data_IF_771350419158
#
_entry.id   IF_771350419158
#
_cell.length_a   1.000
_cell.length_b   1.000
_cell.length_c   1.000
_cell.angle_alpha   90.00
_cell.angle_beta   90.00
_cell.angle_gamma   90.00
#
_symmetry.space_group_name_H-M   'P 1'
#
loop_
_entity.id
_entity.type
_entity.pdbx_description
1 polymer ?
#
# COMPACT_ATOMS: atom_id res chain seq x y z
N UNK A 1 -0.50 -55.16 25.98
CA UNK A 1 0.50 -54.07 25.32
C UNK A 1 0.15 -54.17 23.78
N UNK A 2 -0.70 -53.56 23.03
CA UNK A 2 -0.75 -53.14 21.69
C UNK A 2 -0.77 -52.64 20.88
N UNK A 3 0.39 -52.83 20.53
CA UNK A 3 1.43 -50.89 19.77
C UNK A 3 0.36 -50.55 18.63
N UNK A 4 -0.51 -50.11 18.63
CA UNK A 4 -1.42 -49.10 17.66
C UNK A 4 0.18 -48.16 16.73
N UNK A 5 0.06 -48.93 15.51
CA UNK A 5 1.62 -48.70 14.53
C UNK A 5 0.25 -47.25 13.91
N UNK A 6 0.18 -46.01 14.17
CA UNK A 6 0.03 -44.88 13.11
C UNK A 6 0.72 -44.84 11.70
N UNK A 7 0.15 -45.28 10.91
CA UNK A 7 0.73 -44.84 9.42
C UNK A 7 0.45 -43.67 9.50
N UNK A 8 1.90 -43.03 8.68
CA UNK A 8 1.70 -41.04 8.70
C UNK A 8 1.37 -41.00 7.41
N UNK A 9 0.33 -40.03 7.05
CA UNK A 9 -0.53 -39.66 6.13
C UNK A 9 0.57 -39.06 5.13
N UNK A 10 0.89 -39.43 3.84
CA UNK A 10 1.71 -39.07 2.97
C UNK A 10 0.99 -37.33 2.74
N UNK A 11 1.93 -36.25 2.38
CA UNK A 11 1.19 -35.05 1.99
C UNK A 11 0.26 -35.17 0.50
N UNK A 12 -0.55 -34.41 0.98
CA UNK A 12 -1.45 -34.60 -0.56
C UNK A 12 -1.22 -33.59 -1.49
N UNK A 13 -0.88 -34.09 -2.66
CA UNK A 13 -0.20 -32.96 -3.48
C UNK A 13 -1.68 -32.57 -3.88
N UNK A 14 -1.42 -31.03 -3.97
CA UNK A 14 -2.69 -30.35 -4.40
C UNK A 14 -2.52 -30.10 -5.60
N UNK A 15 -4.14 -30.76 -6.34
CA UNK A 15 -4.25 -31.10 -8.14
C UNK A 15 -3.68 -29.23 -8.37
N UNK A 16 -3.68 -29.44 -9.56
CA UNK A 16 -3.49 -27.78 -10.64
C UNK A 16 -4.77 -27.41 -10.81
N UNK A 17 -4.66 -26.20 -10.77
CA UNK A 17 -6.55 -25.97 -12.02
C UNK A 17 -6.23 -26.48 -13.17
N UNK A 18 -7.33 -26.93 -14.11
CA UNK A 18 -7.17 -27.00 -15.65
C UNK A 18 -7.17 -26.13 -16.13
N UNK A 19 -5.94 -26.23 -17.46
CA UNK A 19 -5.86 -25.53 -18.31
C UNK A 19 -6.57 -24.28 -18.84
N UNK A 20 -7.69 -24.84 -18.95
CA UNK A 20 -8.73 -23.57 -19.68
C UNK A 20 -8.76 -22.77 -18.60
N UNK A 21 -9.18 -23.03 -17.58
CA UNK A 21 -9.31 -21.87 -16.38
C UNK A 21 -7.75 -21.26 -15.67
N UNK A 22 -6.77 -21.30 -15.92
CA UNK A 22 -5.59 -21.44 -15.46
C UNK A 22 -5.26 -19.65 -16.74
N UNK A 23 -5.79 -19.95 -18.01
CA UNK A 23 -5.57 -19.60 -19.56
C UNK A 23 -6.82 -18.43 -18.94
N UNK A 24 -7.60 -18.55 -18.65
CA UNK A 24 -8.90 -17.53 -18.01
C UNK A 24 -8.43 -16.33 -16.97
N UNK A 25 -8.23 -17.31 -15.84
CA UNK A 25 -7.47 -16.46 -14.81
C UNK A 25 -6.67 -15.26 -15.09
N UNK A 26 -5.41 -16.16 -16.52
CA UNK A 26 -4.72 -14.79 -16.91
C UNK A 26 -4.92 -14.08 -17.20
N UNK A 27 -6.56 -14.64 -18.51
CA UNK A 27 -6.32 -13.35 -19.04
C UNK A 27 -7.37 -11.87 -18.37
N UNK A 28 -8.06 -12.53 -17.40
CA UNK A 28 -8.58 -11.59 -16.43
C UNK A 28 -8.02 -11.04 -15.51
N UNK A 29 -6.59 -11.25 -15.85
CA UNK A 29 -5.39 -10.68 -14.80
C UNK A 29 -5.72 -10.80 -13.14
N UNK A 30 -6.11 -12.10 -12.84
CA UNK A 30 -6.43 -12.68 -11.43
C UNK A 30 -5.17 -13.44 -10.86
N UNK A 31 -4.26 -12.77 -10.80
CA UNK A 31 -2.90 -13.48 -10.64
C UNK A 31 -2.95 -14.26 -9.05
N UNK A 32 -3.54 -13.53 -8.25
CA UNK A 32 -3.37 -14.08 -6.83
C UNK A 32 -4.43 -15.30 -6.77
N UNK A 33 -5.62 -15.41 -7.07
CA UNK A 33 -6.93 -16.89 -7.43
C UNK A 33 -6.23 -17.58 -8.50
N UNK A 34 -5.61 -17.18 -9.11
CA UNK A 34 -4.48 -18.21 -10.14
C UNK A 34 -3.72 -19.49 -9.30
N UNK A 35 -3.33 -18.03 -8.35
CA UNK A 35 -2.09 -18.81 -7.48
C UNK A 35 -3.12 -19.58 -6.08
N UNK A 36 -3.34 -19.42 -5.72
CA UNK A 36 -4.52 -19.80 -4.35
C UNK A 36 -4.90 -20.97 -4.78
N UNK A 37 -5.99 -20.36 -5.73
CA UNK A 37 -7.53 -21.47 -5.94
C UNK A 37 -7.23 -23.32 -6.17
N UNK A 38 -5.81 -24.08 -6.30
CA UNK A 38 -5.39 -25.35 -6.10
C UNK A 38 -6.16 -25.57 -4.60
N UNK A 39 -5.17 -25.13 -3.73
CA UNK A 39 -5.05 -24.59 -2.30
C UNK A 39 -6.71 -24.75 -1.46
N UNK A 40 -6.96 -23.56 -1.89
CA UNK A 40 -8.65 -23.35 -1.95
C UNK A 40 -9.25 -24.20 -1.78
N UNK A 41 -9.85 -24.72 -3.40
CA UNK A 41 -10.31 -25.72 -4.11
C UNK A 41 -10.27 -27.17 -2.74
N UNK A 42 -9.03 -27.45 -2.72
CA UNK A 42 -8.97 -28.60 -1.92
C UNK A 42 -9.14 -28.69 -0.43
N UNK A 43 -8.94 -27.09 0.17
CA UNK A 43 -9.64 -26.99 1.01
C UNK A 43 -11.05 -27.01 1.96
N UNK A 44 -11.57 -26.32 0.54
CA UNK A 44 -12.84 -26.37 0.34
C UNK A 44 -14.00 -27.86 0.11
N UNK A 45 -13.16 -28.66 -0.74
CA UNK A 45 -13.80 -29.91 -0.87
C UNK A 45 -13.77 -30.81 0.83
N UNK A 46 -12.20 -30.92 1.02
CA UNK A 46 -12.50 -31.46 2.79
C UNK A 46 -13.47 -30.64 3.33
N UNK A 47 -13.19 -29.77 3.86
CA UNK A 47 -14.28 -28.89 4.72
C UNK A 47 -15.33 -28.71 4.33
N UNK A 48 -15.67 -28.90 3.23
CA UNK A 48 -17.43 -29.40 2.78
C UNK A 48 -17.68 -27.82 2.53
N UNK A 49 -17.11 -26.41 2.05
CA UNK A 49 -17.48 -25.34 2.13
C UNK A 49 -18.38 -25.56 0.76
N UNK A 50 -19.36 -23.93 1.22
CA UNK A 50 -20.58 -23.70 0.11
C UNK A 50 -20.03 -23.24 -1.17
N UNK A 51 -20.51 -22.86 -2.39
CA UNK A 51 -20.20 -22.23 -3.21
C UNK A 51 -19.80 -20.90 -2.87
N UNK A 52 -20.79 -20.43 -2.45
CA UNK A 52 -20.20 -19.01 -1.77
C UNK A 52 -19.17 -19.02 -1.03
N UNK A 53 -18.80 -19.66 0.09
CA UNK A 53 -17.34 -19.57 0.56
C UNK A 53 -16.33 -19.99 -0.08
N UNK A 54 -16.12 -20.66 -1.12
CA UNK A 54 -15.50 -20.60 -2.22
C UNK A 54 -15.10 -19.13 -2.68
N UNK A 55 -16.06 -18.92 -3.35
CA UNK A 55 -16.15 -17.47 -4.59
C UNK A 55 -15.66 -16.67 -3.18
N UNK A 56 -16.19 -16.06 -1.88
CA UNK A 56 -15.81 -15.54 -1.27
C UNK A 56 -14.00 -15.28 -0.72
N UNK A 57 -13.67 -16.58 -0.54
CA UNK A 57 -12.22 -16.63 -0.37
C UNK A 57 -11.32 -16.48 -1.45
N UNK A 58 -11.66 -16.56 -2.22
CA UNK A 58 -11.05 -16.34 -3.47
C UNK A 58 -10.82 -15.05 -4.12
N UNK A 59 -12.19 -14.12 -4.06
CA UNK A 59 -12.32 -12.80 -4.06
C UNK A 59 -11.72 -12.13 -3.02
N UNK A 60 -11.56 -12.12 -2.06
CA UNK A 60 -10.65 -11.24 -1.17
C UNK A 60 -9.56 -11.99 -0.95
N UNK A 61 -8.74 -13.14 -1.27
CA UNK A 61 -7.46 -13.11 -1.47
C UNK A 61 -7.09 -12.02 -2.68
N UNK A 62 -8.07 -11.98 -3.96
CA UNK A 62 -7.77 -11.29 -4.82
C UNK A 62 -7.88 -9.77 -4.57
N UNK A 63 -8.66 -9.24 -3.96
CA UNK A 63 -8.53 -7.69 -3.32
C UNK A 63 -7.49 -7.65 -2.68
N UNK A 64 -7.44 -8.04 -1.94
CA UNK A 64 -6.34 -7.70 -0.80
C UNK A 64 -5.52 -7.91 -1.55
N UNK A 65 -4.71 -8.70 -2.02
CA UNK A 65 -3.54 -8.48 -2.81
C UNK A 65 -3.33 -7.55 -4.02
N UNK A 66 -4.06 -7.15 -4.62
CA UNK A 66 -4.49 -5.72 -5.50
C UNK A 66 -4.31 -4.39 -4.48
N UNK A 67 -4.93 -4.46 -3.76
CA UNK A 67 -4.81 -3.64 -2.57
C UNK A 67 -3.27 -3.31 -2.07
N UNK A 68 -2.67 -4.30 -1.61
CA UNK A 68 -1.11 -4.60 -1.01
C UNK A 68 -0.56 -4.25 -2.23
N UNK A 69 -0.68 -4.46 -3.76
CA UNK A 69 0.10 -3.55 -4.76
C UNK A 69 -0.18 -2.29 -5.32
N UNK A 70 -1.48 -1.99 -4.96
CA UNK A 70 -1.44 -0.50 -5.24
C UNK A 70 -1.00 0.40 -4.75
N UNK A 71 -0.99 0.15 -2.43
CA UNK A 71 -0.01 0.63 -2.07
C UNK A 71 1.09 0.62 -1.88
N UNK A 72 1.80 -0.53 -2.59
CA UNK A 72 3.59 -0.67 -2.89
C UNK A 72 3.67 0.24 -3.87
N UNK A 73 2.75 0.36 -5.04
CA UNK A 73 3.48 1.07 -6.49
C UNK A 73 2.63 2.63 -5.53
N UNK A 74 1.86 3.00 -5.13
CA UNK A 74 1.74 4.42 -4.70
C UNK A 74 2.67 4.49 -3.83
N UNK A 75 3.37 3.86 -2.62
CA UNK A 75 4.59 4.25 -1.72
C UNK A 75 6.28 4.70 -2.56
N UNK A 76 6.31 3.41 -3.46
CA UNK A 76 7.19 3.41 -4.58
C UNK A 76 7.16 5.16 -5.52
N UNK A 77 6.00 5.30 -6.07
CA UNK A 77 5.69 6.62 -6.95
C UNK A 77 5.82 7.71 -5.67
N UNK A 78 5.58 7.96 -4.36
CA UNK A 78 5.95 8.57 -3.40
C UNK A 78 7.18 9.31 -3.61
N UNK A 79 8.29 8.75 -3.48
CA UNK A 79 9.71 8.86 -3.68
C UNK A 79 9.93 8.79 -2.08
N UNK A 80 9.92 8.48 -1.26
CA UNK A 80 9.80 9.05 0.53
C UNK A 80 11.46 8.79 0.29
N UNK A 81 12.22 9.90 1.41
CA UNK A 81 13.92 9.06 1.40
C UNK A 81 14.05 8.26 2.41
N UNK A 82 13.21 7.92 3.12
CA UNK A 82 13.27 6.86 4.68
C UNK A 82 11.41 6.16 5.25
N UNK A 83 12.02 5.37 4.96
CA UNK A 83 10.69 5.00 5.89
C UNK A 83 10.13 5.37 7.35
N UNK A 84 9.34 5.79 7.65
CA UNK A 84 8.87 6.91 9.07
C UNK A 84 7.62 6.48 9.12
N UNK A 85 7.34 6.35 10.51
CA UNK A 85 5.48 6.09 10.76
C UNK A 85 4.97 6.81 11.57
N UNK A 86 4.00 7.21 11.87
CA UNK A 86 3.50 8.16 12.53
C UNK A 86 3.14 7.27 14.02
N UNK A 87 2.98 6.04 14.24
CA UNK A 87 3.60 5.12 15.18
C UNK A 87 4.60 4.92 15.83
N UNK A 88 5.77 5.21 14.75
CA UNK A 88 6.93 4.98 15.52
C UNK A 88 7.04 6.89 15.72
N UNK A 89 6.89 7.61 15.80
CA UNK A 89 6.86 9.21 15.89
C UNK A 89 6.37 9.51 17.69
N UNK A 90 7.93 9.94 18.39
CA UNK A 90 7.39 10.12 20.08
C UNK A 90 6.61 11.51 19.57
N UNK A 91 5.55 11.67 20.13
CA UNK A 91 4.76 12.76 20.16
C UNK A 91 4.87 13.74 21.57
N UNK A 92 5.35 12.89 22.48
CA UNK A 92 5.66 13.47 23.66
C UNK A 92 7.09 14.33 23.79
N UNK A 93 7.75 13.94 22.86
CA UNK A 93 9.20 14.82 22.57
C UNK A 93 8.95 15.59 21.42
N UNK A 94 7.80 15.90 20.52
CA UNK A 94 7.35 17.26 19.70
C UNK A 94 7.29 18.14 20.54
N UNK A 95 7.33 18.99 19.51
CA UNK A 95 6.73 20.39 19.97
C UNK A 95 5.54 20.76 19.44
N UNK A 96 4.76 19.37 18.45
CA UNK A 96 3.47 19.47 18.00
C UNK A 96 2.63 19.58 18.90
N UNK A 97 1.61 19.99 19.20
CA UNK A 97 0.36 20.18 20.13
C UNK A 97 0.24 18.19 19.67
N UNK A 98 -0.05 17.57 21.12
CA UNK A 98 -1.10 16.29 20.71
C UNK A 98 -2.42 16.01 20.02
N UNK A 99 -2.85 17.14 20.17
CA UNK A 99 -4.35 17.54 19.72
C UNK A 99 -4.12 17.92 17.99
N UNK A 100 -3.60 18.91 17.68
CA UNK A 100 -2.54 18.54 16.34
C UNK A 100 -2.06 18.11 15.64
N UNK A 101 -1.41 17.02 16.50
CA UNK A 101 -1.21 15.69 16.03
C UNK A 101 -2.34 14.74 15.69
N UNK A 102 -3.04 14.88 16.32
CA UNK A 102 -4.29 14.14 16.04
C UNK A 102 -5.47 14.09 14.94
N UNK A 103 -5.61 15.83 14.85
CA UNK A 103 -6.17 15.64 13.53
C UNK A 103 -5.26 15.77 12.31
N UNK A 104 -3.59 16.28 12.61
CA UNK A 104 -2.77 15.70 11.33
C UNK A 104 -2.62 14.47 10.96
N UNK A 105 -2.65 13.23 11.70
CA UNK A 105 -3.18 12.24 12.18
C UNK A 105 -4.55 11.67 11.31
N UNK A 106 -5.64 12.16 11.47
CA UNK A 106 -6.84 11.75 10.66
C UNK A 106 -6.32 11.74 9.19
N UNK A 107 -5.96 12.85 8.74
CA UNK A 107 -5.90 13.47 7.32
C UNK A 107 -6.83 14.15 6.96
N UNK A 108 -8.03 14.52 7.42
CA UNK A 108 -9.05 15.20 6.94
C UNK A 108 -8.41 16.43 6.55
N UNK A 109 -7.48 17.02 6.56
CA UNK A 109 -6.69 18.56 6.26
C UNK A 109 -6.82 18.07 4.83
N UNK A 110 -5.95 17.03 3.95
CA UNK A 110 -5.85 16.46 3.14
C UNK A 110 -7.06 16.15 2.01
N UNK A 111 -8.37 15.98 2.89
CA UNK A 111 -9.77 16.07 2.23
C UNK A 111 -10.41 17.68 1.78
N UNK A 112 -10.20 18.27 2.70
CA UNK A 112 -10.70 20.05 2.73
C UNK A 112 -9.29 20.63 2.26
N UNK A 113 -8.20 20.11 1.46
CA UNK A 113 -7.48 20.92 0.73
C UNK A 113 -6.69 22.16 1.61
N UNK A 114 -6.44 21.64 2.86
CA UNK A 114 -5.88 22.95 3.50
C UNK A 114 -4.24 22.44 3.55
N UNK A 115 -3.07 23.67 3.61
CA UNK A 115 -1.98 23.50 3.85
C UNK A 115 -1.62 23.40 5.20
N UNK A 116 -0.29 22.43 5.24
CA UNK A 116 0.40 22.44 6.25
C UNK A 116 1.70 22.65 6.19
N UNK A 117 1.89 23.85 7.26
CA UNK A 117 3.76 24.24 7.43
C UNK A 117 4.24 23.59 9.00
N UNK A 118 4.86 22.79 9.12
CA UNK A 118 5.13 22.55 10.35
C UNK A 118 6.69 23.05 10.59
N UNK A 119 6.76 24.54 10.97
CA UNK A 119 8.25 25.28 11.27
C UNK A 119 8.72 24.96 12.85
N UNK A 120 10.25 25.11 12.95
CA UNK A 120 11.34 24.99 14.31
C UNK A 120 12.25 24.63 13.93
N UNK A 121 12.71 25.01 15.14
CA UNK A 121 14.25 24.00 15.00
C UNK A 121 15.09 23.19 14.36
N UNK A 122 15.88 22.96 13.89
CA UNK A 122 16.45 21.61 13.28
C UNK A 122 16.71 20.34 14.49
N UNK A 123 15.99 19.38 14.13
CA UNK A 123 15.82 18.17 14.59
C UNK A 123 14.57 17.88 15.83
N UNK A 124 13.74 18.88 15.48
CA UNK A 124 11.84 18.83 16.10
C UNK A 124 11.56 17.59 15.81
N UNK A 125 11.84 16.99 14.90
CA UNK A 125 11.11 15.85 14.17
C UNK A 125 10.50 16.12 13.09
N UNK A 126 9.90 17.51 12.53
CA UNK A 126 9.29 17.77 11.40
C UNK A 126 9.19 16.79 10.24
N UNK A 127 10.21 16.47 9.78
CA UNK A 127 10.57 15.68 8.31
C UNK A 127 9.94 14.34 8.49
N UNK A 128 10.25 13.86 10.02
CA UNK A 128 9.71 12.72 10.23
C UNK A 128 8.00 12.77 10.15
N UNK A 129 7.46 13.69 10.97
CA UNK A 129 6.03 13.55 10.85
C UNK A 129 5.81 14.31 9.55
N UNK A 130 6.07 14.94 8.52
CA UNK A 130 5.23 15.10 6.96
C UNK A 130 5.96 13.53 6.58
N UNK A 131 6.76 12.87 6.71
CA UNK A 131 6.88 11.71 5.66
C UNK A 131 6.05 10.75 6.52
N UNK A 132 5.42 10.90 8.04
CA UNK A 132 4.64 10.15 8.46
C UNK A 132 3.26 10.15 7.82
N UNK A 133 2.89 11.77 7.45
CA UNK A 133 1.82 12.04 7.56
C UNK A 133 1.78 11.76 5.64
N UNK A 134 2.29 11.26 5.41
CA UNK A 134 2.34 10.95 3.39
C UNK A 134 2.26 9.44 3.40
N UNK A 135 3.45 8.88 4.26
CA UNK A 135 3.16 7.11 4.53
C UNK A 135 1.74 7.10 4.67
N UNK A 136 0.96 7.85 6.06
CA UNK A 136 -0.51 6.94 6.45
C UNK A 136 -1.62 7.83 5.15
N UNK A 137 -1.36 8.94 4.23
CA UNK A 137 -2.00 9.42 3.17
C UNK A 137 -2.11 8.15 2.27
N UNK A 138 -0.61 7.42 1.79
CA UNK A 138 -0.58 6.62 1.24
C UNK A 138 -1.39 5.19 1.30
N UNK A 139 -1.33 5.03 2.31
CA UNK A 139 -2.41 4.11 3.23
C UNK A 139 -3.47 4.32 2.71
N UNK A 140 -3.82 5.49 2.99
CA UNK A 140 -5.56 6.15 2.93
C UNK A 140 -6.04 6.19 1.79
N UNK A 141 -4.94 5.81 0.39
CA UNK A 141 -4.99 5.73 -0.82
C UNK A 141 -4.78 6.75 -1.85
N UNK A 142 -4.57 7.72 -1.02
CA UNK A 142 -3.92 9.10 -1.75
C UNK A 142 -2.65 9.10 -2.12
N UNK A 143 -3.27 10.03 -3.44
CA UNK A 143 -1.75 10.13 -4.49
C UNK A 143 -0.96 10.72 -3.55
N UNK A 144 0.59 10.44 -3.08
CA UNK A 144 1.23 11.56 -2.66
C UNK A 144 2.73 11.68 -3.04
N UNK A 145 3.55 12.86 -3.57
CA UNK A 145 5.21 12.97 -4.11
C UNK A 145 5.72 13.53 -2.88
N UNK A 146 6.84 13.31 -2.80
CA UNK A 146 7.54 14.13 -2.15
C UNK A 146 8.89 14.23 -2.81
N UNK A 147 9.32 15.89 -2.73
CA UNK A 147 10.49 16.57 -2.66
C UNK A 147 11.23 17.27 -1.62
N UNK A 148 12.64 17.55 -1.99
CA UNK A 148 12.99 18.65 -1.36
C UNK A 148 13.15 19.59 -2.14
N UNK A 149 13.04 20.94 -1.54
CA UNK A 149 13.00 21.86 -1.96
C UNK A 149 14.17 21.94 -2.89
N UNK A 150 15.07 21.55 -3.29
CA UNK A 150 15.79 21.44 -4.30
C UNK A 150 16.00 20.57 -5.19
N UNK A 151 15.09 19.81 -5.09
CA UNK A 151 14.82 18.83 -5.94
C UNK A 151 13.94 19.43 -6.59
N UNK A 152 12.92 19.55 -6.15
CA UNK A 152 11.88 20.21 -6.80
C UNK A 152 12.33 21.01 -7.92
N UNK A 153 12.99 22.73 -7.43
CA UNK A 153 13.56 23.38 -8.09
C UNK A 153 14.29 22.81 -9.25
N UNK A 154 15.14 21.83 -8.92
CA UNK A 154 16.07 21.24 -10.20
C UNK A 154 15.03 20.52 -11.31
N UNK A 155 14.15 19.97 -10.53
CA UNK A 155 13.06 19.12 -11.46
C UNK A 155 12.43 20.15 -12.52
N UNK A 156 11.71 21.17 -12.32
CA UNK A 156 11.08 22.45 -12.67
C UNK A 156 12.07 23.31 -13.69
N UNK A 157 13.28 23.45 -13.19
CA UNK A 157 14.72 24.04 -14.61
C UNK A 157 15.08 23.40 -15.27
N UNK A 158 14.86 21.50 -15.17
CA UNK A 158 14.75 20.90 -16.51
C UNK A 158 13.97 20.51 -16.97
N UNK A 159 12.84 20.56 -16.46
CA UNK A 159 11.42 20.71 -17.67
C UNK A 159 11.84 21.83 -18.27
N UNK A 160 12.14 22.97 -17.88
CA UNK A 160 11.94 24.28 -18.79
C UNK A 160 12.94 24.06 -19.70
N UNK A 161 14.09 23.80 -19.20
CA UNK A 161 15.47 23.38 -20.83
C UNK A 161 14.52 22.43 -21.81
N UNK A 162 13.90 21.52 -21.40
CA UNK A 162 13.54 20.50 -22.27
C UNK A 162 12.15 20.56 -22.98
N UNK A 163 11.70 22.11 -22.46
CA UNK A 163 10.60 22.51 -22.91
C UNK A 163 9.18 21.74 -22.42
N UNK A 164 9.50 20.97 -21.27
CA UNK A 164 8.78 19.79 -20.57
C UNK A 164 7.96 20.22 -19.03
N UNK A 165 7.99 21.73 -19.36
CA UNK A 165 7.88 22.25 -17.66
C UNK A 165 6.51 22.17 -17.22
N UNK A 166 5.19 22.15 -18.19
CA UNK A 166 3.93 22.35 -18.45
C UNK A 166 3.67 20.84 -17.89
N UNK A 167 3.54 20.09 -18.62
CA UNK A 167 3.58 18.55 -18.37
C UNK A 167 3.80 17.88 -16.97
N UNK A 168 5.11 18.83 -16.37
CA UNK A 168 5.49 18.31 -15.36
C UNK A 168 5.03 19.00 -14.58
N UNK A 169 4.28 19.99 -14.37
CA UNK A 169 3.42 20.89 -13.36
C UNK A 169 2.18 19.79 -13.59
N UNK A 170 1.45 19.61 -14.82
CA UNK A 170 -0.31 19.29 -14.61
C UNK A 170 0.51 17.87 -14.09
N UNK A 171 1.58 16.88 -14.16
CA UNK A 171 1.18 15.56 -13.16
C UNK A 171 1.56 16.20 -11.66
N UNK A 172 2.33 17.14 -11.30
CA UNK A 172 2.41 17.47 -9.96
C UNK A 172 0.88 17.84 -9.45
N UNK A 173 0.18 18.42 -9.87
CA UNK A 173 -1.00 18.75 -9.63
C UNK A 173 -2.36 17.83 -9.62
N UNK A 174 -1.76 16.68 -10.09
CA UNK A 174 -2.65 15.61 -10.35
C UNK A 174 -2.28 14.82 -8.66
N UNK A 175 -1.57 15.10 -7.98
CA UNK A 175 -1.29 14.17 -6.45
C UNK A 175 -2.10 15.39 -5.79
N UNK A 176 -2.69 14.06 -4.82
CA UNK A 176 -3.80 14.37 -3.35
C UNK A 176 -2.40 15.51 -2.66
N UNK A 177 -1.40 14.85 -2.27
CA UNK A 177 -0.11 15.58 -1.49
C UNK A 177 0.72 15.79 -2.48
N UNK A 178 1.59 16.88 -1.90
CA UNK A 178 2.74 17.08 -2.22
C UNK A 178 3.33 17.60 -0.92
N UNK A 179 4.68 16.75 -0.82
CA UNK A 179 5.67 17.20 0.30
C UNK A 179 6.87 17.65 0.15
#
# INVERSE_FOLDING_TARGET
MTTTTSTPVAPQTVPPLPADLDHALRRLKLASIRRSAPEVLLTAKTQRWTPEEVLRTLVETEIAARDASNIRNRLKAAGFPVTKTLESFDVAASSIPANTFEYLSSLEWVRAQHNVALIGPAGTGKSHTLIGLGIAAVHAGHKVRYFTAADLVETLYRGLADNTVGRTIDTLLRQDLLI
#
